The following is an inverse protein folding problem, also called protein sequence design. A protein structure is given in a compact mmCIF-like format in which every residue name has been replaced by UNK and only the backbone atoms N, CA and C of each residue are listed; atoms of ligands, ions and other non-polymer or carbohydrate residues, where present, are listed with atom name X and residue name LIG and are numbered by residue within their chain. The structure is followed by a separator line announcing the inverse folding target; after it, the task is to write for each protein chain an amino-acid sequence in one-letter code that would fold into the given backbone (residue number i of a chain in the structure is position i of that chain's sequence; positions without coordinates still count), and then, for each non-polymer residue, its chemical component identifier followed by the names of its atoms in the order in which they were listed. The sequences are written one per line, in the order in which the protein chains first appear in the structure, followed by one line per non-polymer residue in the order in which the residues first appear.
data_IF_648173727605
#
_entry.id   IF_648173727605
#
_cell.length_a   1.000
_cell.length_b   1.000
_cell.length_c   1.000
_cell.angle_alpha   90.00
_cell.angle_beta   90.00
_cell.angle_gamma   90.00
#
_symmetry.space_group_name_H-M   'P 1'
#
loop_
_entity.id
_entity.type
_entity.pdbx_description
1 polymer ?
#
# COMPACT_ATOMS: atom_id res chain seq x y z
N UNK A 1 -30.19 12.87 14.12
CA UNK A 1 -29.51 14.06 12.95
C UNK A 1 -27.99 14.03 13.30
N UNK A 2 -27.83 14.07 14.63
CA UNK A 2 -26.10 14.30 14.89
C UNK A 2 -25.53 13.08 14.94
N UNK A 3 -26.45 11.64 14.90
CA UNK A 3 -25.44 10.91 14.91
C UNK A 3 -24.93 9.72 13.72
N UNK A 4 -25.95 10.37 12.60
CA UNK A 4 -25.47 9.68 11.42
C UNK A 4 -23.83 10.14 10.46
N UNK A 5 -23.86 11.78 11.15
CA UNK A 5 -22.89 12.48 10.00
C UNK A 5 -21.48 11.98 11.00
N UNK A 6 -21.45 11.91 12.77
CA UNK A 6 -20.40 11.87 13.02
C UNK A 6 -19.88 9.82 12.66
N UNK A 7 -20.66 8.96 12.45
CA UNK A 7 -20.73 7.78 12.47
C UNK A 7 -19.98 7.30 10.67
N UNK A 8 -19.93 8.71 9.93
CA UNK A 8 -19.32 8.48 8.58
C UNK A 8 -17.85 9.28 8.31
N UNK A 9 -18.21 10.47 9.51
CA UNK A 9 -16.94 11.03 9.89
C UNK A 9 -15.29 9.87 10.04
N UNK A 10 -16.24 9.49 11.28
CA UNK A 10 -14.99 7.90 11.54
C UNK A 10 -14.53 7.34 10.89
N UNK A 11 -15.10 6.31 10.13
CA UNK A 11 -15.08 5.45 9.22
C UNK A 11 -13.79 6.09 8.12
N UNK A 12 -14.17 7.60 7.51
CA UNK A 12 -13.16 7.81 6.19
C UNK A 12 -11.92 8.09 7.12
N UNK A 13 -11.78 9.06 8.32
CA UNK A 13 -10.52 8.76 8.66
C UNK A 13 -9.60 7.46 9.23
N UNK A 14 -10.77 6.48 9.46
CA UNK A 14 -9.74 4.99 9.80
C UNK A 14 -9.68 4.23 8.33
N UNK A 15 -10.17 4.57 7.38
CA UNK A 15 -9.55 4.41 5.86
C UNK A 15 -8.66 5.20 5.74
N UNK A 16 -7.95 6.11 5.70
CA UNK A 16 -6.99 7.10 5.59
C UNK A 16 -5.83 6.62 6.38
N UNK A 17 -6.09 6.33 7.77
CA UNK A 17 -4.95 6.10 8.32
C UNK A 17 -4.31 4.31 8.16
N UNK A 18 -5.66 3.45 7.43
CA UNK A 18 -5.28 2.34 7.19
C UNK A 18 -4.49 2.63 5.78
N UNK A 19 -5.02 3.06 4.83
CA UNK A 19 -3.91 3.32 3.80
C UNK A 19 -2.76 3.72 3.77
N UNK A 20 -2.48 4.47 4.80
CA UNK A 20 -1.46 5.26 4.89
C UNK A 20 -0.76 3.99 6.08
N UNK A 21 -1.00 2.98 6.56
CA UNK A 21 -0.42 1.69 7.27
C UNK A 21 -0.13 0.50 6.09
N UNK A 22 -1.02 0.67 5.17
CA UNK A 22 -0.81 -0.36 3.74
C UNK A 22 0.71 0.33 2.98
N UNK A 23 0.47 1.62 2.93
CA UNK A 23 1.40 2.02 2.13
C UNK A 23 2.93 1.62 2.89
N UNK A 24 3.13 1.89 4.08
CA UNK A 24 4.08 1.93 5.02
C UNK A 24 4.54 0.36 4.64
N UNK A 25 3.74 -0.77 4.72
CA UNK A 25 4.45 -1.92 4.85
C UNK A 25 4.50 -2.09 3.12
N UNK A 26 4.18 -1.44 2.81
CA UNK A 26 4.58 -1.79 0.86
C UNK A 26 6.33 -1.13 1.05
N UNK A 27 6.59 -0.22 1.32
CA UNK A 27 8.00 0.38 1.43
C UNK A 27 8.76 -0.14 2.00
N UNK A 28 8.13 -0.38 3.57
CA UNK A 28 8.94 -1.69 4.19
C UNK A 28 9.50 -2.80 3.63
N UNK A 29 8.33 -3.61 2.98
CA UNK A 29 8.59 -4.91 2.34
C UNK A 29 9.44 -3.87 0.53
N UNK A 30 9.98 -3.41 0.46
CA UNK A 30 10.98 -2.59 -0.62
C UNK A 30 12.22 -2.57 0.11
N UNK A 31 12.16 -1.88 0.87
CA UNK A 31 13.42 -1.58 1.54
C UNK A 31 14.18 -2.93 1.98
N UNK A 32 13.23 -3.84 2.40
CA UNK A 32 13.95 -5.16 2.53
C UNK A 32 14.48 -5.90 1.29
N UNK A 33 13.59 -5.95 0.16
CA UNK A 33 13.83 -6.59 -1.08
C UNK A 33 15.45 -5.73 -1.47
N UNK A 34 15.68 -4.56 -1.75
CA UNK A 34 16.85 -3.58 -2.02
C UNK A 34 18.26 -4.17 -1.17
N UNK A 35 17.92 -4.48 0.18
CA UNK A 35 19.09 -4.57 0.80
C UNK A 35 19.16 -6.27 1.09
N UNK A 36 18.18 -7.22 0.29
CA UNK A 36 18.54 -8.54 0.20
C UNK A 36 19.23 -8.44 -1.33
N UNK A 37 19.10 -7.84 -2.46
CA UNK A 37 19.53 -7.62 -3.84
C UNK A 37 21.08 -7.19 -2.99
N UNK A 38 21.40 -6.32 -2.78
CA UNK A 38 22.94 -5.76 -2.27
C UNK A 38 23.74 -7.13 -1.29
N UNK A 39 22.70 -7.82 -0.72
CA UNK A 39 23.73 -8.76 0.24
C UNK A 39 23.90 -9.96 -1.15
N UNK A 40 22.73 -10.27 -1.72
CA UNK A 40 23.56 -11.19 -3.15
C UNK A 40 24.27 -11.00 -4.19
N UNK A 41 24.12 -9.80 -4.38
CA UNK A 41 25.34 -9.21 -5.67
C UNK A 41 27.04 -9.33 -4.60
N UNK A 42 27.02 -8.89 -3.52
CA UNK A 42 27.81 -8.78 -2.45
C UNK A 42 28.70 -10.54 -2.31
N UNK A 43 27.82 -11.64 -2.14
CA UNK A 43 28.15 -12.72 -2.12
C UNK A 43 28.31 -13.20 -3.38
N UNK A 44 27.87 -13.04 -4.45
CA UNK A 44 28.20 -13.44 -5.90
C UNK A 44 29.09 -13.57 -6.61
N UNK A 45 30.31 -12.01 -6.02
CA UNK A 45 31.49 -11.65 -5.91
C UNK A 45 32.31 -12.70 -5.92
N UNK A 46 31.92 -13.20 -4.71
CA UNK A 46 32.87 -14.00 -3.72
C UNK A 46 33.14 -15.27 -4.16
N UNK A 47 31.71 -15.59 -4.42
CA UNK A 47 31.73 -17.18 -4.72
C UNK A 47 31.31 -17.99 -6.24
N UNK A 48 32.76 -17.89 -6.56
CA UNK A 48 32.38 -18.21 -8.32
C UNK A 48 32.01 -20.06 -8.21
N UNK A 49 31.39 -20.57 -7.71
CA UNK A 49 31.01 -21.94 -8.26
C UNK A 49 29.41 -21.91 -8.52
N UNK A 50 28.91 -23.76 -9.10
CA UNK A 50 27.95 -23.80 -9.54
C UNK A 50 26.88 -23.37 -8.64
N UNK A 51 27.10 -23.93 -7.35
CA UNK A 51 25.65 -23.85 -6.33
C UNK A 51 25.94 -22.32 -6.55
N UNK A 52 26.15 -21.12 -5.99
CA UNK A 52 26.12 -19.87 -6.30
C UNK A 52 25.44 -19.36 -7.59
N UNK A 53 25.52 -19.91 -8.49
CA UNK A 53 24.96 -19.73 -9.67
C UNK A 53 23.62 -20.09 -9.43
N UNK A 54 23.19 -21.31 -8.72
CA UNK A 54 21.72 -21.27 -8.21
C UNK A 54 21.14 -20.77 -7.31
N UNK A 55 22.23 -20.48 -6.11
CA UNK A 55 21.60 -19.25 -5.29
C UNK A 55 20.80 -18.13 -5.63
N UNK A 56 21.72 -17.56 -6.78
CA UNK A 56 21.65 -16.27 -7.49
C UNK A 56 19.94 -16.50 -8.08
N UNK A 57 20.05 -17.69 -9.06
CA UNK A 57 19.05 -17.87 -9.91
C UNK A 57 17.51 -17.50 -8.88
N UNK A 58 17.89 -18.40 -7.80
CA UNK A 58 16.70 -18.91 -6.59
C UNK A 58 16.32 -17.62 -6.27
N UNK A 59 17.60 -16.77 -5.78
CA UNK A 59 17.00 -15.36 -5.25
C UNK A 59 16.46 -14.20 -6.25
N UNK A 60 16.66 -14.22 -7.44
CA UNK A 60 16.07 -12.80 -8.17
C UNK A 60 14.93 -13.48 -8.19
N UNK A 61 14.52 -15.31 -8.77
CA UNK A 61 12.74 -15.64 -9.13
C UNK A 61 12.26 -15.14 -7.46
N UNK A 62 13.14 -15.09 -6.27
CA UNK A 62 12.09 -14.63 -5.21
C UNK A 62 11.92 -13.07 -4.99
N UNK A 63 13.24 -12.32 -5.51
CA UNK A 63 12.82 -11.02 -5.68
C UNK A 63 11.82 -10.12 -7.06
N UNK A 64 11.91 -11.13 -7.87
CA UNK A 64 10.58 -10.66 -8.70
C UNK A 64 9.13 -11.11 -8.03
N UNK A 65 8.88 -11.61 -7.38
CA UNK A 65 7.91 -12.34 -6.52
C UNK A 65 7.58 -11.34 -5.52
N UNK A 66 8.46 -10.87 -4.59
CA UNK A 66 8.10 -9.50 -3.76
C UNK A 66 8.09 -8.46 -4.16
N UNK A 67 8.54 -7.68 -5.29
CA UNK A 67 8.53 -6.83 -6.07
C UNK A 67 6.88 -6.68 -6.50
N UNK A 68 6.27 -7.74 -7.40
CA UNK A 68 5.05 -7.98 -7.81
C UNK A 68 4.20 -7.82 -6.30
N UNK A 69 4.51 -8.21 -5.66
CA UNK A 69 3.55 -8.38 -4.08
C UNK A 69 3.55 -6.82 -3.42
N UNK A 70 4.92 -6.09 -3.64
CA UNK A 70 5.14 -4.73 -3.16
C UNK A 70 3.96 -3.97 -3.73
N UNK A 71 3.68 -4.17 -5.44
CA UNK A 71 3.47 -3.52 -6.46
C UNK A 71 1.61 -2.99 -5.48
N UNK A 72 1.68 -4.74 -5.80
CA UNK A 72 0.16 -5.03 -5.68
C UNK A 72 -0.13 -4.42 -4.17
N UNK A 73 0.36 -4.45 -3.09
CA UNK A 73 0.30 -3.66 -1.39
C UNK A 73 0.14 -2.32 -2.00
N UNK A 74 0.62 -1.70 -2.97
CA UNK A 74 0.37 -0.13 -3.07
C UNK A 74 -0.79 -0.11 -4.43
N UNK A 75 -1.28 -0.62 -4.76
CA UNK A 75 -2.27 -0.73 -5.58
C UNK A 75 -3.36 -0.57 -4.34
N UNK A 76 -3.47 -1.87 -3.67
CA UNK A 76 -4.66 -1.82 -2.61
C UNK A 76 -4.88 -0.21 -1.55
N UNK A 77 -3.39 0.12 -1.24
CA UNK A 77 -3.45 1.46 -0.77
C UNK A 77 -3.69 2.69 -1.54
N UNK A 78 -3.86 2.31 -2.81
CA UNK A 78 -4.03 3.90 -4.04
C UNK A 78 -5.85 3.46 -3.87
N UNK A 79 -6.43 2.18 -3.93
CA UNK A 79 -8.07 1.83 -4.42
C UNK A 79 -8.84 1.89 -2.55
N UNK A 80 -7.64 2.14 -1.45
CA UNK A 80 -8.25 2.71 -0.12
C UNK A 80 -8.85 3.99 -0.43
N UNK A 81 -7.36 4.74 -0.39
CA UNK A 81 -7.48 6.52 -0.89
C UNK A 81 -8.54 6.60 -1.95
N UNK A 82 -8.43 6.13 -2.89
CA UNK A 82 -9.43 6.47 -4.04
C UNK A 82 -11.45 6.38 -3.55
N UNK A 83 -11.64 4.86 -2.61
CA UNK A 83 -12.72 4.90 -1.45
C UNK A 83 -12.92 5.97 -0.88
N UNK A 84 -11.92 6.73 0.18
CA UNK A 84 -12.09 7.44 0.94
C UNK A 84 -12.44 8.66 0.37
N UNK A 85 -12.21 9.33 -0.97
CA UNK A 85 -11.99 10.51 -1.62
C UNK A 85 -13.60 10.36 -2.06
N UNK A 86 -14.24 9.34 -2.85
CA UNK A 86 -15.25 9.33 -2.78
C UNK A 86 -16.26 9.14 -1.80
N UNK A 87 -15.90 8.64 -1.19
CA UNK A 87 -16.95 8.58 0.49
C UNK A 87 -17.51 10.50 0.65
N UNK A 88 -15.72 10.74 0.87
CA UNK A 88 -16.30 12.61 1.15
C UNK A 88 -16.86 13.27 0.20
N UNK A 89 -16.99 13.20 -0.90
CA UNK A 89 -16.95 14.12 -1.81
C UNK A 89 -19.08 13.58 -1.75
N UNK A 90 -19.22 12.60 -1.66
CA UNK A 90 -21.04 11.50 -1.21
C UNK A 90 -21.43 12.53 -0.25
N UNK A 91 -20.50 12.78 0.70
CA UNK A 91 -21.27 13.37 2.20
C UNK A 91 -21.03 14.92 2.33
N UNK A 92 -20.33 15.84 0.78
CA UNK A 92 -20.14 16.82 1.10
C UNK A 92 -21.16 17.16 0.35
N UNK A 93 -22.24 16.94 -1.01
CA UNK A 93 -23.03 16.73 -1.87
C UNK A 93 -24.23 16.56 -1.09
N UNK A 94 -23.96 15.42 -0.16
CA UNK A 94 -25.64 15.02 0.37
C UNK A 94 -25.68 16.36 1.68
N UNK A 95 -24.70 17.15 2.66
CA UNK A 95 -24.53 18.33 3.48
C UNK A 95 -25.11 19.20 2.39
N UNK A 96 -24.69 20.01 0.94
CA UNK A 96 -24.98 20.82 0.27
C UNK A 96 -26.79 20.85 0.20
N UNK A 97 -27.39 19.61 -0.35
CA UNK A 97 -28.09 18.98 -0.79
C UNK A 97 -29.37 19.36 0.24
N UNK A 98 -28.80 18.80 1.73
CA UNK A 98 -30.00 19.27 2.66
C UNK A 98 -29.81 20.70 3.34
N UNK A 99 -28.59 21.26 2.94
CA UNK A 99 -28.55 22.80 3.58
C UNK A 99 -29.59 23.49 2.56
N UNK A 100 -29.37 23.04 1.32
CA UNK A 100 -30.27 23.86 0.05
C UNK A 100 -31.95 23.74 0.18
N UNK A 101 -32.51 22.86 1.32
CA UNK A 101 -34.13 22.56 1.44
C UNK A 101 -34.03 22.77 2.48
N UNK A 102 -33.17 23.13 3.72
CA UNK A 102 -33.66 23.75 5.00
C UNK A 102 -33.34 25.18 4.71
N UNK A 103 -33.18 25.63 4.09
CA UNK A 103 -32.75 27.59 3.67
C UNK A 103 -33.78 27.96 2.80
#
# INVERSE_FOLDING_TARGET
MEDEVTYFSGDTAAMAAYAAKTRAIGEEINAQVQSSIGAVQGLSSSWKGKASRTYEGTEILRQDKWGRNTDNVNHMSDNITQVHVNYSDVDNEWSNAIGSVIN
#
